data_IF_515800053512
#
_entry.id   IF_515800053512
#
_cell.length_a   1.000
_cell.length_b   1.000
_cell.length_c   1.000
_cell.angle_alpha   90.00
_cell.angle_beta   90.00
_cell.angle_gamma   90.00
#
_symmetry.space_group_name_H-M   'P 1'
#
loop_
_entity.id
_entity.type
_entity.pdbx_description
1 polymer ?
#
# COMPACT_ATOMS: atom_id res chain seq x y z
N UNK A 1 -21.90 48.05 83.39
CA UNK A 1 -21.76 46.96 83.71
C UNK A 1 -20.98 45.84 82.75
N UNK A 2 -19.80 45.95 82.86
CA UNK A 2 -19.38 45.44 81.39
C UNK A 2 -19.18 43.71 81.79
N UNK A 3 -19.69 43.60 80.09
CA UNK A 3 -19.75 42.20 80.10
C UNK A 3 -18.62 41.88 78.37
N UNK A 4 -17.57 40.80 79.05
CA UNK A 4 -17.12 40.89 77.74
C UNK A 4 -17.20 39.40 77.25
N UNK A 5 -17.74 39.66 75.76
CA UNK A 5 -17.75 37.66 75.08
C UNK A 5 -16.31 37.74 74.27
N UNK A 6 -16.62 36.23 74.93
CA UNK A 6 -15.14 35.11 74.26
C UNK A 6 -15.55 34.72 73.15
N UNK A 7 -14.32 35.44 72.01
CA UNK A 7 -13.79 35.05 70.90
C UNK A 7 -13.79 33.53 70.68
N UNK A 8 -15.18 32.61 70.00
CA UNK A 8 -14.10 30.97 69.02
C UNK A 8 -13.63 31.65 67.90
N UNK A 9 -12.85 30.89 68.02
CA UNK A 9 -11.99 30.82 66.26
C UNK A 9 -12.66 29.47 65.70
N UNK A 10 -13.10 29.45 64.31
CA UNK A 10 -13.61 28.14 63.90
C UNK A 10 -11.93 28.08 63.22
N UNK A 11 -11.48 26.75 63.20
CA UNK A 11 -10.60 25.62 62.72
C UNK A 11 -10.71 25.45 61.40
N UNK A 12 -10.43 26.26 59.95
CA UNK A 12 -10.57 26.08 58.86
C UNK A 12 -9.55 24.63 58.32
N UNK A 13 -10.47 23.66 57.91
CA UNK A 13 -9.91 22.47 57.63
C UNK A 13 -9.58 22.76 56.15
N UNK A 14 -8.78 22.16 56.08
CA UNK A 14 -7.78 22.42 54.57
C UNK A 14 -8.24 20.75 53.88
N UNK A 15 -9.77 20.93 53.30
CA UNK A 15 -9.53 19.39 52.10
C UNK A 15 -8.77 19.58 50.64
N UNK A 16 -7.42 19.07 50.79
CA UNK A 16 -7.18 18.74 49.55
C UNK A 16 -7.54 17.91 48.80
N UNK A 17 -8.09 18.45 47.73
CA UNK A 17 -8.81 17.52 46.69
C UNK A 17 -7.51 17.02 45.43
N UNK A 18 -7.34 15.80 45.49
CA UNK A 18 -6.42 15.28 44.48
C UNK A 18 -7.40 15.03 43.50
N UNK A 19 -6.95 15.98 42.48
CA UNK A 19 -7.70 15.30 41.50
C UNK A 19 -7.02 14.13 40.39
N UNK A 20 -7.25 13.32 40.39
CA UNK A 20 -6.82 12.11 39.66
C UNK A 20 -6.73 12.01 38.08
N UNK A 21 -5.91 12.93 37.73
CA UNK A 21 -5.85 13.14 35.76
C UNK A 21 -5.70 11.38 35.38
N UNK A 22 -6.75 10.77 35.07
CA UNK A 22 -6.69 9.35 34.76
C UNK A 22 -5.83 9.84 32.78
N UNK A 23 -5.06 10.01 32.47
CA UNK A 23 -4.44 9.31 31.27
C UNK A 23 -5.11 8.49 30.86
N UNK A 24 -6.00 8.41 29.71
CA UNK A 24 -6.37 7.37 28.83
C UNK A 24 -5.43 7.48 27.83
N UNK A 25 -3.93 6.77 27.84
CA UNK A 25 -3.47 6.75 26.94
C UNK A 25 -4.27 5.53 26.15
N UNK A 26 -4.75 6.07 25.14
CA UNK A 26 -5.62 5.32 23.72
C UNK A 26 -4.06 4.54 23.18
N UNK A 27 -3.66 3.25 23.31
CA UNK A 27 -3.29 2.57 22.98
C UNK A 27 -3.63 1.89 21.53
N UNK A 28 -3.74 3.02 20.49
CA UNK A 28 -4.04 2.41 19.36
C UNK A 28 -2.79 1.37 19.11
N UNK A 29 -3.17 0.56 19.02
CA UNK A 29 -2.62 -0.76 18.04
C UNK A 29 -1.69 -0.02 16.69
N UNK A 30 -0.47 -0.46 16.88
CA UNK A 30 0.48 -0.04 15.43
C UNK A 30 -0.52 -0.70 14.88
N UNK A 31 -0.84 0.20 13.52
CA UNK A 31 -1.14 -0.65 12.22
C UNK A 31 -0.10 -0.77 11.91
N UNK A 32 0.64 -2.23 11.73
CA UNK A 32 2.20 -2.62 10.94
C UNK A 32 1.86 -2.21 8.99
N UNK A 33 3.04 -1.11 9.38
CA UNK A 33 2.94 -0.10 7.96
C UNK A 33 3.70 -1.54 7.59
N UNK A 34 3.63 -1.43 5.70
CA UNK A 34 4.18 -1.79 4.65
C UNK A 34 5.63 -1.91 4.97
N UNK A 35 6.75 -2.74 5.61
CA UNK A 35 8.05 -3.53 5.62
C UNK A 35 8.14 -3.89 4.31
N UNK A 36 9.62 -3.57 3.72
CA UNK A 36 10.27 -4.30 2.78
C UNK A 36 11.36 -5.21 3.33
N UNK A 37 11.65 -5.50 4.95
CA UNK A 37 12.59 -6.02 5.21
C UNK A 37 12.71 -7.57 4.89
N UNK A 38 11.60 -8.26 4.62
CA UNK A 38 11.83 -9.59 3.82
C UNK A 38 11.80 -9.62 2.54
N UNK A 39 11.99 -8.69 1.85
CA UNK A 39 11.83 -9.11 0.49
C UNK A 39 13.46 -9.10 -0.31
N UNK A 40 13.26 -9.43 -1.53
CA UNK A 40 14.81 -9.76 -1.96
C UNK A 40 15.30 -7.99 -1.95
N UNK A 41 16.35 -7.89 -2.07
CA UNK A 41 17.44 -6.46 -2.00
C UNK A 41 17.15 -5.80 -3.28
N UNK A 42 17.27 -7.01 -4.51
CA UNK A 42 16.92 -6.00 -5.96
C UNK A 42 15.93 -5.46 -6.18
N UNK A 43 14.85 -5.61 -5.24
CA UNK A 43 13.39 -5.20 -5.59
C UNK A 43 12.80 -4.29 -4.35
N UNK A 44 14.05 -3.83 -3.55
CA UNK A 44 13.87 -2.73 -2.65
C UNK A 44 14.11 -1.52 -2.66
N UNK A 45 13.18 -0.46 -2.31
CA UNK A 45 13.07 1.04 -2.95
C UNK A 45 14.51 1.12 -2.21
N UNK A 46 15.21 2.37 -2.72
CA UNK A 46 16.02 2.82 -1.89
C UNK A 46 15.94 3.50 -0.37
N UNK A 47 16.78 3.69 0.18
CA UNK A 47 16.20 4.78 1.54
C UNK A 47 16.37 5.83 1.28
N UNK A 48 15.10 6.57 2.08
CA UNK A 48 14.84 8.04 2.13
C UNK A 48 13.27 8.26 1.20
N UNK A 49 12.62 6.80 1.14
CA UNK A 49 11.54 6.81 0.67
C UNK A 49 10.45 6.80 1.47
N UNK A 50 8.85 6.69 1.31
CA UNK A 50 7.76 6.59 2.59
C UNK A 50 7.07 5.65 1.38
N UNK A 51 6.31 5.06 2.27
CA UNK A 51 4.78 4.39 1.85
C UNK A 51 3.97 5.81 1.19
N UNK A 52 3.55 6.17 -0.34
CA UNK A 52 2.62 7.47 0.00
C UNK A 52 0.76 6.76 -0.33
N UNK A 53 1.40 5.44 -1.48
CA UNK A 53 -0.05 4.72 -1.47
C UNK A 53 0.27 3.38 -1.29
N UNK A 54 -0.85 2.41 -0.94
CA UNK A 54 -0.91 1.10 -0.42
C UNK A 54 -2.23 0.71 -1.09
N UNK A 55 -1.95 -0.63 -1.84
CA UNK A 55 -3.54 -0.91 -2.45
C UNK A 55 -3.20 -2.69 -2.70
N UNK A 56 -4.16 -3.46 -2.72
CA UNK A 56 -4.41 -4.65 -3.05
C UNK A 56 -4.89 -4.84 -4.86
N UNK A 57 -4.54 -4.66 -5.82
CA UNK A 57 -4.76 -5.20 -7.17
C UNK A 57 -5.44 -6.88 -7.18
N UNK A 58 -7.12 -6.41 -7.34
CA UNK A 58 -7.48 -7.93 -7.78
C UNK A 58 -8.39 -7.40 -9.10
N UNK A 59 -7.92 -8.73 -9.87
CA UNK A 59 -8.06 -8.65 -11.56
C UNK A 59 -7.59 -9.94 -12.69
N UNK A 60 -7.59 -9.41 -13.17
CA UNK A 60 -7.21 -10.64 -14.72
C UNK A 60 -5.91 -9.88 -15.23
N UNK A 61 -4.66 -10.68 -15.61
CA UNK A 61 -3.78 -10.82 -16.80
C UNK A 61 -4.48 -11.28 -18.01
N UNK A 62 -4.47 -11.24 -18.95
CA UNK A 62 -4.92 -11.66 -20.38
C UNK A 62 -3.59 -11.73 -21.22
N UNK A 63 -3.63 -13.71 -21.50
CA UNK A 63 -2.78 -13.72 -22.75
C UNK A 63 -3.18 -14.32 -23.66
N UNK A 64 -2.52 -14.23 -24.60
CA UNK A 64 -3.01 -14.58 -26.32
C UNK A 64 -2.20 -15.79 -26.44
N UNK A 65 -2.17 -17.01 -27.03
CA UNK A 65 -1.64 -17.95 -27.86
C UNK A 65 -1.67 -17.41 -29.04
N UNK A 66 -0.32 -17.43 -29.79
CA UNK A 66 0.38 -16.83 -30.61
C UNK A 66 1.63 -17.65 -31.20
N UNK A 67 1.68 -17.75 -32.59
CA UNK A 67 3.00 -18.16 -33.04
C UNK A 67 3.90 -18.12 -32.71
N UNK A 68 5.07 -19.22 -32.06
CA UNK A 68 6.38 -18.51 -31.52
C UNK A 68 7.29 -18.60 -32.95
N UNK A 69 7.85 -16.50 -32.63
CA UNK A 69 8.57 -16.24 -33.69
C UNK A 69 9.78 -16.99 -34.22
N UNK A 70 9.94 -17.67 -35.37
CA UNK A 70 11.05 -18.35 -35.94
C UNK A 70 11.23 -19.72 -35.45
N UNK A 71 9.65 -20.38 -34.72
CA UNK A 71 9.65 -21.94 -34.84
C UNK A 71 8.19 -22.25 -35.48
N UNK A 72 8.66 -22.27 -36.35
CA UNK A 72 7.06 -22.75 -37.46
C UNK A 72 6.18 -23.95 -37.09
N UNK A 73 5.08 -24.04 -36.87
CA UNK A 73 4.37 -25.14 -35.90
C UNK A 73 4.14 -24.78 -34.71
N UNK A 74 5.05 -24.00 -33.74
CA UNK A 74 4.86 -23.79 -32.02
C UNK A 74 4.54 -22.87 -31.95
N UNK A 75 3.28 -22.87 -30.63
CA UNK A 75 2.67 -21.65 -30.49
C UNK A 75 3.41 -21.62 -29.12
N UNK A 76 3.29 -20.06 -28.15
CA UNK A 76 3.33 -19.90 -26.97
C UNK A 76 2.37 -18.61 -26.18
N UNK A 77 2.15 -18.68 -25.03
CA UNK A 77 1.04 -17.80 -24.42
C UNK A 77 2.20 -16.32 -24.08
N UNK A 78 1.23 -15.19 -25.00
CA UNK A 78 2.05 -13.77 -25.09
C UNK A 78 1.09 -13.22 -24.10
N UNK A 79 1.90 -12.48 -23.06
CA UNK A 79 1.29 -11.35 -22.58
C UNK A 79 0.95 -10.46 -22.82
N UNK A 80 -0.64 -9.87 -22.72
CA UNK A 80 -1.06 -8.94 -23.37
C UNK A 80 -1.24 -7.67 -22.53
N UNK A 81 -1.83 -7.75 -21.20
CA UNK A 81 -1.90 -7.06 -20.60
C UNK A 81 -2.75 -7.19 -19.11
N UNK A 82 -2.47 -6.11 -18.04
CA UNK A 82 -3.22 -6.42 -16.84
C UNK A 82 -4.59 -5.65 -17.13
N UNK A 83 -5.50 -5.94 -16.13
CA UNK A 83 -6.81 -5.06 -15.83
C UNK A 83 -7.23 -5.79 -14.52
N UNK A 84 -7.40 -3.91 -13.55
CA UNK A 84 -7.72 -4.81 -12.22
C UNK A 84 -8.08 -3.63 -11.45
N UNK A 85 -8.46 -3.66 -10.20
CA UNK A 85 -9.20 -2.69 -9.65
C UNK A 85 -8.19 -2.49 -8.59
N UNK A 86 -8.05 -1.65 -7.79
CA UNK A 86 -7.13 -1.31 -6.61
C UNK A 86 -7.71 -0.87 -5.51
N UNK A 87 -7.30 -1.43 -4.63
CA UNK A 87 -8.74 -1.18 -3.01
C UNK A 87 -7.64 -0.84 -2.67
N UNK A 88 -7.97 -0.12 -1.41
CA UNK A 88 -7.30 0.31 0.17
C UNK A 88 -7.18 -0.57 0.82
N UNK A 89 -6.77 -1.01 2.39
CA UNK A 89 -6.76 -2.16 3.16
C UNK A 89 -8.21 -2.47 3.64
N UNK A 90 -8.91 -1.68 3.79
CA UNK A 90 -10.57 -1.38 4.61
C UNK A 90 -10.81 -2.41 2.99
N UNK A 91 -10.71 -2.46 1.61
CA UNK A 91 -11.34 -2.90 0.57
C UNK A 91 -11.88 -2.43 -0.50
N UNK A 92 -11.65 -1.19 -0.25
CA UNK A 92 -12.49 -0.16 -0.93
C UNK A 92 -11.72 0.15 -2.13
N UNK A 93 -12.69 0.58 -3.04
CA UNK A 93 -11.68 0.58 -4.57
C UNK A 93 -10.99 1.94 -4.28
N UNK A 94 -10.09 2.30 -4.66
CA UNK A 94 -9.27 3.14 -4.94
C UNK A 94 -8.27 3.83 -6.14
N UNK A 95 -8.61 3.33 -7.25
CA UNK A 95 -8.09 3.36 -8.64
C UNK A 95 -8.19 2.00 -9.48
N UNK A 96 -7.12 2.02 -10.66
CA UNK A 96 -7.69 0.98 -11.18
C UNK A 96 -5.96 0.37 -11.82
N UNK A 97 -5.27 -0.49 -12.33
CA UNK A 97 -4.17 -0.55 -12.68
C UNK A 97 -4.36 -1.12 -14.15
N UNK A 98 -3.94 -1.18 -15.32
CA UNK A 98 -3.96 -1.82 -16.43
C UNK A 98 -3.13 -1.21 -17.80
N UNK A 99 -3.20 -1.84 -18.81
CA UNK A 99 -2.04 -1.68 -19.94
C UNK A 99 -2.50 -2.52 -20.79
N UNK A 100 -1.22 -2.73 -22.02
CA UNK A 100 -0.15 -1.73 -22.03
C UNK A 100 -0.36 -0.43 -22.34
N UNK A 101 0.64 0.74 -22.35
CA UNK A 101 1.60 0.32 -21.23
C UNK A 101 0.93 0.61 -20.18
N UNK A 102 1.90 -0.17 -19.13
CA UNK A 102 1.14 -0.41 -17.89
C UNK A 102 1.38 1.29 -16.94
N UNK A 103 -0.01 1.10 -16.59
CA UNK A 103 -0.72 2.69 -15.96
C UNK A 103 -1.71 1.98 -14.81
N UNK A 104 -1.17 2.90 -13.74
CA UNK A 104 -2.00 3.34 -12.54
C UNK A 104 -2.68 4.50 -12.27
N UNK A 105 -4.04 4.30 -11.92
CA UNK A 105 -4.82 5.59 -12.09
C UNK A 105 -5.76 5.21 -11.00
N UNK A 106 -5.31 6.62 -9.93
CA UNK A 106 -6.01 6.66 -9.07
C UNK A 106 -7.66 7.20 -9.25
N UNK A 107 -8.47 7.27 -8.34
CA UNK A 107 -10.30 8.13 -8.61
C UNK A 107 -9.99 9.07 -8.60
N UNK A 108 -8.83 10.03 -7.94
CA UNK A 108 -8.93 11.67 -8.25
C UNK A 108 -8.38 11.94 -9.89
N UNK A 109 -7.93 10.96 -10.47
CA UNK A 109 -7.44 10.99 -11.58
C UNK A 109 -6.19 11.36 -12.31
N UNK A 110 -5.66 11.18 -11.14
CA UNK A 110 -3.91 10.75 -11.26
C UNK A 110 -3.74 9.51 -11.54
N UNK A 111 -2.94 9.92 -12.71
CA UNK A 111 -2.58 8.56 -13.35
C UNK A 111 -0.64 8.78 -13.14
N UNK A 112 -0.17 7.20 -13.87
CA UNK A 112 1.53 7.72 -14.43
C UNK A 112 1.43 5.77 -14.75
N UNK A 113 2.50 5.50 -15.49
CA UNK A 113 3.21 4.47 -15.91
C UNK A 113 4.59 4.52 -14.83
N UNK A 114 5.09 3.21 -15.53
CA UNK A 114 6.31 3.32 -15.17
C UNK A 114 7.46 2.31 -15.90
N UNK A 115 8.90 2.31 -15.60
CA UNK A 115 9.55 1.16 -16.72
C UNK A 115 9.97 0.77 -15.23
N UNK A 116 10.61 -0.83 -15.67
CA UNK A 116 11.05 -1.82 -14.79
C UNK A 116 12.41 -1.36 -14.89
N UNK A 117 12.73 -1.40 -13.19
CA UNK A 117 13.85 -2.22 -13.03
C UNK A 117 14.63 -3.17 -12.50
N UNK A 118 13.60 -4.06 -11.96
CA UNK A 118 14.25 -5.46 -11.45
C UNK A 118 12.98 -6.23 -11.13
N UNK A 119 13.05 -7.73 -11.18
CA UNK A 119 11.86 -8.64 -10.69
C UNK A 119 12.79 -9.63 -9.97
N UNK A 120 12.32 -10.39 -9.21
CA UNK A 120 12.48 -11.74 -8.05
C UNK A 120 11.56 -12.26 -8.35
N UNK A 121 11.75 -14.21 -7.71
CA UNK A 121 10.96 -14.97 -7.67
C UNK A 121 10.12 -14.80 -6.47
N UNK A 122 8.59 -14.86 -6.85
CA UNK A 122 7.87 -15.03 -5.71
C UNK A 122 6.78 -16.23 -5.19
N UNK A 123 7.74 -17.18 -5.72
CA UNK A 123 6.84 -18.36 -5.66
C UNK A 123 6.22 -19.02 -6.87
N UNK A 124 6.25 -20.27 -6.92
CA UNK A 124 5.51 -21.16 -8.28
C UNK A 124 4.07 -20.74 -8.13
N UNK A 125 3.76 -20.33 -9.50
CA UNK A 125 2.22 -20.21 -10.29
C UNK A 125 2.53 -18.49 -9.98
N UNK A 126 3.04 -17.88 -9.47
CA UNK A 126 2.46 -16.52 -9.40
C UNK A 126 3.60 -15.53 -9.83
N UNK A 127 2.92 -14.20 -10.40
CA UNK A 127 3.69 -13.20 -11.01
C UNK A 127 5.14 -12.87 -10.05
N UNK A 128 6.57 -12.80 -10.77
CA UNK A 128 7.23 -12.26 -9.81
C UNK A 128 7.11 -11.04 -9.03
N UNK A 129 7.57 -10.78 -7.76
CA UNK A 129 8.12 -9.25 -7.75
C UNK A 129 8.54 -8.22 -8.59
N UNK A 130 8.14 -7.23 -8.51
CA UNK A 130 8.80 -6.12 -9.27
C UNK A 130 8.81 -5.24 -8.43
N UNK A 131 9.91 -3.91 -9.04
CA UNK A 131 9.85 -3.08 -8.68
C UNK A 131 10.55 -1.77 -9.84
N UNK A 132 9.98 -1.18 -9.95
CA UNK A 132 9.70 0.07 -11.13
C UNK A 132 9.98 1.32 -10.52
N UNK A 133 10.14 2.28 -11.40
CA UNK A 133 10.62 3.97 -11.79
C UNK A 133 9.04 3.88 -12.37
N UNK A 134 9.04 4.88 -11.39
CA UNK A 134 7.40 5.60 -11.22
C UNK A 134 8.14 6.79 -12.43
N UNK A 135 7.15 7.10 -14.04
CA UNK A 135 7.03 8.14 -14.93
C UNK A 135 6.64 9.13 -14.43
N UNK A 136 7.07 10.38 -14.36
CA UNK A 136 6.03 11.75 -13.76
C UNK A 136 4.74 11.23 -14.00
N UNK A 137 3.87 11.89 -12.73
CA UNK A 137 2.26 11.40 -12.71
C UNK A 137 1.53 12.36 -13.55
N UNK A 138 0.74 12.31 -14.49
CA UNK A 138 -0.35 12.99 -15.06
C UNK A 138 -1.19 13.44 -14.02
N UNK A 139 -1.63 14.42 -14.05
CA UNK A 139 -2.64 15.14 -13.03
C UNK A 139 -2.16 15.22 -11.79
N UNK A 140 -2.82 16.13 -10.75
CA UNK A 140 -2.33 16.10 -9.52
C UNK A 140 -3.36 15.33 -8.46
N UNK A 141 -2.83 14.25 -7.49
CA UNK A 141 -3.62 13.66 -6.56
C UNK A 141 -3.19 12.58 -6.34
N UNK A 142 -3.85 11.85 -5.72
CA UNK A 142 -2.83 10.59 -4.81
C UNK A 142 -1.50 10.29 -5.27
N UNK A 143 -1.61 10.23 -6.60
CA UNK A 143 0.15 9.65 -7.51
C UNK A 143 0.87 10.77 -8.03
N UNK A 144 0.71 11.81 -7.30
CA UNK A 144 1.82 13.35 -7.52
C UNK A 144 2.90 13.05 -6.37
N UNK A 145 4.14 12.58 -7.53
CA UNK A 145 5.34 12.62 -6.29
C UNK A 145 5.70 11.37 -6.09
N UNK A 146 5.06 10.15 -6.69
CA UNK A 146 4.76 8.58 -6.55
C UNK A 146 6.43 8.08 -7.28
N UNK A 147 7.19 7.66 -6.74
CA UNK A 147 8.84 7.97 -7.80
C UNK A 147 9.41 6.18 -7.70
N UNK A 148 8.58 5.37 -7.27
CA UNK A 148 8.30 3.41 -6.92
C UNK A 148 7.25 3.19 -7.15
N UNK A 149 7.24 1.99 -7.94
CA UNK A 149 5.96 0.97 -7.20
C UNK A 149 6.80 -0.15 -7.23
N UNK A 150 5.99 -0.81 -6.32
CA UNK A 150 6.71 -2.50 -5.84
C UNK A 150 5.46 -3.13 -5.96
N UNK A 151 5.69 -4.53 -6.49
CA UNK A 151 4.32 -5.18 -6.72
C UNK A 151 5.16 -6.69 -5.87
N UNK A 152 4.22 -6.96 -5.10
CA UNK A 152 4.37 -7.78 -3.92
C UNK A 152 3.61 -8.55 -3.26
N UNK A 153 3.13 -9.28 -2.38
CA UNK A 153 2.51 -10.25 -1.68
C UNK A 153 1.38 -10.83 -3.22
N UNK A 154 2.05 -11.41 -4.07
CA UNK A 154 1.23 -12.14 -5.12
C UNK A 154 0.84 -12.99 -5.31
N UNK A 155 0.13 -13.51 -5.95
CA UNK A 155 -1.38 -14.56 -5.89
C UNK A 155 -1.54 -14.96 -7.70
N UNK A 156 -1.07 -16.08 -8.15
CA UNK A 156 -1.36 -16.37 -9.26
C UNK A 156 -1.02 -15.10 -10.45
N UNK A 157 -1.59 -15.12 -11.96
CA UNK A 157 -1.51 -14.36 -12.63
C UNK A 157 -0.42 -14.81 -13.50
N UNK A 158 0.33 -16.07 -13.78
CA UNK A 158 1.17 -16.61 -14.56
C UNK A 158 0.18 -16.83 -15.76
N UNK A 159 0.77 -17.11 -16.91
CA UNK A 159 0.05 -17.97 -18.33
C UNK A 159 -0.55 -19.26 -17.58
N UNK A 160 -1.55 -20.12 -18.36
CA UNK A 160 -2.03 -21.16 -18.32
C UNK A 160 -0.89 -22.25 -18.15
N UNK A 161 -1.25 -23.15 -17.30
CA UNK A 161 -0.48 -24.19 -17.68
C UNK A 161 -0.25 -25.29 -18.58
N UNK A 162 -1.60 -25.06 -19.11
CA UNK A 162 -1.85 -25.87 -20.93
C UNK A 162 -1.02 -25.09 -22.34
N UNK A 163 -0.76 -26.41 -23.29
CA UNK A 163 -0.17 -26.21 -23.99
C UNK A 163 -0.79 -25.37 -24.88
N UNK A 164 -0.22 -24.13 -25.09
CA UNK A 164 -0.82 -23.06 -26.01
C UNK A 164 -0.92 -23.59 -27.59
N UNK A 165 -2.29 -24.09 -28.08
CA UNK A 165 -2.05 -24.02 -29.81
C UNK A 165 -3.13 -23.74 -30.36
#
# INVERSE_FOLDING_TARGET
>A
MKTTPTRLAPRLGLVAATVLLGACSSMGSPTSGFSQDHLPDTIKVPAGHKVAWETVGSGEITYECRDKAGMPGQAEWVFVGPKAVLKDRAGTPVGSYYGPPATWQALDGSKLTATQLAVAPSGAGNLPYQLVKANPAMGNGALSGVTYIQRVALKGGVAPAAVCS
#
